data_IF_681156887054
#
_entry.id   IF_681156887054
#
_cell.length_a   1.000
_cell.length_b   1.000
_cell.length_c   1.000
_cell.angle_alpha   90.00
_cell.angle_beta   90.00
_cell.angle_gamma   90.00
#
_symmetry.space_group_name_H-M   'P 1'
#
loop_
_entity.id
_entity.type
_entity.pdbx_description
1 polymer ?
#
# COMPACT_ATOMS: atom_id res chain seq x y z
N UNK A 1 -115.92 1.77 -36.83
CA UNK A 1 -116.92 2.37 -36.98
C UNK A 1 -117.13 3.81 -36.87
N UNK A 2 -116.90 4.75 -36.94
CA UNK A 2 -117.66 5.93 -36.89
C UNK A 2 -118.19 6.78 -35.60
N UNK A 3 -118.21 7.67 -34.76
CA UNK A 3 -117.93 8.66 -35.21
C UNK A 3 -117.71 9.63 -34.05
N UNK A 4 -116.88 10.76 -34.17
CA UNK A 4 -116.91 11.86 -33.46
C UNK A 4 -116.88 12.44 -32.17
N UNK A 5 -115.64 12.94 -31.27
CA UNK A 5 -115.33 14.43 -30.70
C UNK A 5 -115.98 15.15 -29.75
N UNK A 6 -115.58 15.86 -28.96
CA UNK A 6 -115.23 16.97 -28.08
C UNK A 6 -115.46 16.96 -26.41
N UNK A 7 -113.93 16.73 -25.84
CA UNK A 7 -113.47 17.90 -24.52
C UNK A 7 -114.76 18.44 -23.40
N UNK A 8 -114.43 17.90 -21.96
CA UNK A 8 -114.25 19.44 -21.33
C UNK A 8 -114.97 19.36 -20.02
N UNK A 9 -114.48 19.72 -18.96
CA UNK A 9 -114.78 20.14 -18.24
C UNK A 9 -115.54 19.62 -16.57
N UNK A 10 -114.34 19.38 -15.50
CA UNK A 10 -114.22 19.65 -14.58
C UNK A 10 -114.99 19.65 -13.45
N UNK A 11 -114.64 19.11 -11.89
CA UNK A 11 -115.08 19.58 -10.46
C UNK A 11 -115.67 18.56 -9.69
N UNK A 12 -115.10 18.28 -8.50
CA UNK A 12 -115.84 17.35 -7.54
C UNK A 12 -114.15 16.61 -7.14
N UNK A 13 -113.25 16.75 -6.62
CA UNK A 13 -112.43 17.40 -5.11
C UNK A 13 -113.65 16.28 -3.80
N UNK A 14 -112.92 16.14 -2.85
CA UNK A 14 -112.96 15.55 -1.75
C UNK A 14 -113.13 14.09 -2.03
N UNK A 15 -112.22 13.23 -0.87
CA UNK A 15 -111.42 13.06 0.13
C UNK A 15 -111.10 11.95 0.57
N UNK A 16 -109.70 11.44 0.70
CA UNK A 16 -109.57 10.93 2.06
C UNK A 16 -107.83 11.00 2.06
N UNK A 17 -107.65 10.83 3.04
CA UNK A 17 -106.47 11.12 4.03
C UNK A 17 -105.93 9.59 4.46
N UNK A 18 -104.44 8.89 4.08
CA UNK A 18 -103.99 8.96 4.78
C UNK A 18 -102.11 8.51 3.47
N UNK A 19 -101.33 9.50 4.04
CA UNK A 19 -100.19 9.45 3.87
C UNK A 19 -99.01 10.34 5.02
N UNK A 20 -98.40 9.59 5.91
CA UNK A 20 -97.95 9.99 7.16
C UNK A 20 -96.56 10.37 6.93
N UNK A 21 -96.22 11.99 7.15
CA UNK A 21 -95.00 12.50 7.26
C UNK A 21 -93.99 11.88 6.67
N UNK A 22 -92.85 12.99 6.39
CA UNK A 22 -91.84 13.40 6.26
C UNK A 22 -91.63 14.36 5.12
N UNK A 23 -90.27 15.11 5.26
CA UNK A 23 -90.12 16.37 4.64
C UNK A 23 -90.55 17.50 5.16
N UNK A 24 -90.59 17.74 6.48
CA UNK A 24 -90.25 19.42 6.78
C UNK A 24 -88.62 19.25 7.08
N UNK A 25 -87.58 19.68 6.03
CA UNK A 25 -86.75 20.24 6.19
C UNK A 25 -85.73 21.09 5.22
N UNK A 26 -85.57 22.21 6.59
CA UNK A 26 -84.88 23.34 6.03
C UNK A 26 -85.13 23.63 4.93
N UNK A 27 -85.83 24.47 4.09
CA UNK A 27 -85.19 25.29 2.78
C UNK A 27 -84.36 26.34 3.72
N UNK A 28 -83.16 26.37 3.94
CA UNK A 28 -82.62 27.62 4.25
C UNK A 28 -82.91 29.09 2.97
N UNK A 29 -83.27 29.78 3.29
CA UNK A 29 -83.51 30.79 2.14
C UNK A 29 -82.24 31.22 1.68
N UNK A 30 -82.26 31.04 0.20
CA UNK A 30 -80.66 31.38 -0.39
C UNK A 30 -80.65 32.43 -0.40
N UNK A 31 -79.70 33.76 0.48
CA UNK A 31 -79.06 34.96 0.01
C UNK A 31 -78.53 35.23 -0.76
N UNK A 32 -79.53 36.03 -1.73
CA UNK A 32 -78.71 36.24 -2.91
C UNK A 32 -77.33 37.25 -3.07
N UNK A 33 -76.55 36.33 -1.90
CA UNK A 33 -75.22 38.02 -1.64
C UNK A 33 -74.28 36.71 -1.10
N UNK A 34 -74.42 35.38 -1.45
CA UNK A 34 -73.50 34.46 -0.65
C UNK A 34 -72.43 33.83 -1.95
N UNK A 35 -70.94 34.23 -1.20
CA UNK A 35 -69.75 34.19 -2.65
C UNK A 35 -69.17 32.92 -1.73
N UNK A 36 -68.24 32.20 -2.33
CA UNK A 36 -66.97 31.13 -2.33
C UNK A 36 -66.06 31.79 -1.59
N UNK A 37 -65.97 30.96 -0.31
CA UNK A 37 -64.06 31.73 0.24
C UNK A 37 -63.38 31.90 -0.39
N UNK A 38 -62.43 32.93 -0.09
CA UNK A 38 -60.92 32.92 -1.07
C UNK A 38 -59.96 31.52 -0.21
N UNK A 39 -59.97 31.16 -0.89
CA UNK A 39 -58.26 30.11 -0.40
C UNK A 39 -56.81 31.08 -0.77
N UNK A 40 -56.01 30.75 0.73
CA UNK A 40 -55.17 31.24 0.26
C UNK A 40 -53.92 30.60 1.44
N UNK A 41 -52.97 30.47 1.19
CA UNK A 41 -52.06 29.42 2.34
C UNK A 41 -50.62 29.64 1.87
N UNK A 42 -49.43 29.68 2.82
CA UNK A 42 -48.32 29.90 2.79
C UNK A 42 -47.54 28.13 2.99
N UNK A 43 -46.46 27.74 2.54
CA UNK A 43 -45.61 26.22 2.91
C UNK A 43 -43.88 26.94 3.38
N UNK A 44 -44.16 26.52 4.35
CA UNK A 44 -42.01 26.88 4.77
C UNK A 44 -41.61 25.44 5.43
N UNK A 45 -40.31 24.97 4.89
CA UNK A 45 -40.04 25.69 3.57
C UNK A 45 -40.03 25.18 2.36
N UNK A 46 -40.31 26.12 1.53
CA UNK A 46 -40.45 25.95 -0.15
C UNK A 46 -39.37 25.06 -0.93
N UNK A 47 -38.45 24.85 -0.30
CA UNK A 47 -38.00 23.54 -0.82
C UNK A 47 -37.00 22.43 0.26
N UNK A 48 -36.93 20.97 0.20
CA UNK A 48 -36.61 20.12 1.20
C UNK A 48 -35.77 19.00 0.76
N UNK A 49 -35.56 18.26 1.46
CA UNK A 49 -35.37 16.81 1.26
C UNK A 49 -36.19 15.61 2.23
N UNK A 50 -36.08 14.72 1.93
CA UNK A 50 -37.27 13.13 2.37
C UNK A 50 -37.07 13.44 4.11
N UNK A 51 -36.36 13.97 4.69
CA UNK A 51 -36.26 14.11 6.29
C UNK A 51 -36.83 15.87 6.26
N UNK A 52 -37.35 16.49 5.90
CA UNK A 52 -38.00 17.83 5.78
C UNK A 52 -39.24 18.03 6.31
N UNK A 53 -39.73 18.64 7.24
CA UNK A 53 -41.00 18.81 7.33
C UNK A 53 -41.53 20.04 6.92
N UNK A 54 -42.56 20.20 6.29
CA UNK A 54 -43.42 21.25 5.64
C UNK A 54 -43.84 21.46 6.52
N UNK A 55 -44.46 23.11 6.58
CA UNK A 55 -45.50 23.61 7.65
C UNK A 55 -46.73 24.62 6.62
N UNK A 56 -47.62 24.10 6.29
CA UNK A 56 -48.61 24.66 5.67
C UNK A 56 -49.15 26.18 6.31
N UNK A 57 -49.68 26.89 6.01
CA UNK A 57 -50.87 27.84 6.65
C UNK A 57 -51.39 28.64 6.05
N UNK A 58 -52.64 27.81 6.22
CA UNK A 58 -53.89 28.50 5.76
C UNK A 58 -54.86 29.82 6.22
N UNK A 59 -54.13 30.58 7.17
CA UNK A 59 -54.43 31.60 8.40
C UNK A 59 -55.08 33.07 7.30
N UNK A 60 -54.55 32.53 6.31
CA UNK A 60 -54.96 34.15 5.47
C UNK A 60 -56.34 33.90 4.19
N UNK A 61 -56.91 32.68 4.57
CA UNK A 61 -57.55 32.64 3.91
C UNK A 61 -58.70 33.31 4.24
N UNK A 62 -59.91 33.54 3.51
CA UNK A 62 -60.84 34.83 4.03
C UNK A 62 -62.24 34.66 3.09
N UNK A 63 -63.14 34.92 3.90
CA UNK A 63 -64.99 35.30 3.22
C UNK A 63 -65.02 36.57 3.91
N UNK A 64 -66.38 37.06 2.66
CA UNK A 64 -66.51 38.11 2.76
C UNK A 64 -67.73 38.43 4.45
N UNK A 65 -68.19 37.19 4.00
CA UNK A 65 -70.09 36.72 5.07
C UNK A 65 -70.17 36.04 6.30
N UNK A 66 -68.67 35.14 6.23
CA UNK A 66 -68.22 34.24 7.49
C UNK A 66 -67.25 34.83 7.77
N UNK A 67 -66.87 34.76 9.14
CA UNK A 67 -65.86 34.66 10.21
C UNK A 67 -64.57 33.90 9.90
N UNK A 68 -63.43 34.42 9.74
CA UNK A 68 -62.29 33.52 9.50
C UNK A 68 -62.34 32.03 10.58
N UNK A 69 -62.61 32.53 11.79
CA UNK A 69 -62.91 31.26 12.80
C UNK A 69 -63.68 29.86 12.37
N UNK A 70 -65.26 30.42 11.20
CA UNK A 70 -65.84 29.50 11.13
C UNK A 70 -65.24 28.23 9.56
N UNK A 71 -64.42 29.39 8.99
CA UNK A 71 -64.05 28.68 7.50
C UNK A 71 -63.52 27.02 8.38
N UNK A 72 -63.85 26.07 7.26
CA UNK A 72 -63.08 24.71 7.52
C UNK A 72 -62.01 24.96 6.50
N UNK A 73 -60.70 24.09 6.38
CA UNK A 73 -60.00 24.02 5.43
C UNK A 73 -59.36 21.84 5.62
N UNK A 74 -59.40 21.86 4.44
CA UNK A 74 -58.96 20.54 3.74
C UNK A 74 -57.82 20.50 3.12
N UNK A 75 -56.99 19.41 3.15
CA UNK A 75 -55.75 19.29 2.67
C UNK A 75 -55.90 18.23 1.01
N UNK A 76 -55.06 18.76 0.09
CA UNK A 76 -54.48 17.43 -0.79
C UNK A 76 -52.51 17.80 -0.60
N UNK A 77 -52.70 16.54 0.10
CA UNK A 77 -51.15 16.31 -0.25
C UNK A 77 -50.19 16.12 -1.36
N UNK A 78 -50.92 15.08 -2.10
CA UNK A 78 -50.54 14.54 -3.10
C UNK A 78 -51.00 14.93 -4.75
N UNK A 79 -51.98 15.80 -5.07
CA UNK A 79 -52.78 16.55 -6.06
C UNK A 79 -53.87 15.21 -6.63
N UNK A 80 -53.64 13.94 -5.76
CA UNK A 80 -54.78 12.55 -6.02
C UNK A 80 -56.25 12.91 -5.94
N UNK A 81 -57.19 13.75 -5.62
CA UNK A 81 -58.03 13.98 -5.46
C UNK A 81 -58.76 13.58 -3.43
N UNK A 82 -57.44 13.34 -3.10
CA UNK A 82 -57.68 12.32 -1.66
C UNK A 82 -57.28 13.70 -0.20
N UNK A 83 -58.49 14.22 0.25
CA UNK A 83 -58.78 15.12 0.70
C UNK A 83 -58.74 14.40 2.44
N UNK A 84 -57.82 15.60 3.33
CA UNK A 84 -58.23 15.63 4.58
C UNK A 84 -59.61 15.58 4.92
N UNK A 85 -60.13 15.67 6.33
CA UNK A 85 -61.07 15.74 6.93
C UNK A 85 -61.23 17.46 6.88
N UNK A 86 -62.29 17.64 7.11
CA UNK A 86 -62.20 19.41 6.77
C UNK A 86 -61.98 19.81 9.15
N UNK A 87 -61.22 20.86 9.22
CA UNK A 87 -61.17 21.63 10.72
C UNK A 87 -61.10 22.56 10.24
N UNK A 88 -61.00 23.02 11.53
CA UNK A 88 -61.12 25.15 11.55
C UNK A 88 -59.69 25.23 11.58
N UNK A 89 -58.48 24.24 12.10
CA UNK A 89 -57.35 24.45 12.42
C UNK A 89 -56.50 24.60 10.95
N UNK A 90 -56.18 26.21 11.12
CA UNK A 90 -55.20 26.67 9.53
C UNK A 90 -53.96 26.43 9.23
N UNK A 91 -53.18 25.47 10.66
CA UNK A 91 -52.24 25.11 10.00
C UNK A 91 -51.96 23.43 10.28
N UNK A 92 -50.89 22.71 9.02
CA UNK A 92 -50.84 21.61 9.35
C UNK A 92 -49.31 21.43 8.77
N UNK A 93 -48.80 20.01 9.00
CA UNK A 93 -47.34 19.84 8.34
C UNK A 93 -47.60 17.96 8.21
N UNK A 94 -46.67 18.17 7.31
CA UNK A 94 -46.51 17.21 6.23
C UNK A 94 -45.20 16.82 5.82
N UNK A 95 -44.61 15.69 5.94
CA UNK A 95 -43.58 15.13 5.34
C UNK A 95 -43.58 13.77 3.99
N UNK A 96 -42.99 14.07 3.56
CA UNK A 96 -42.79 13.21 2.06
C UNK A 96 -41.49 11.97 2.19
N UNK A 97 -42.46 11.27 1.93
CA UNK A 97 -40.93 9.87 2.18
C UNK A 97 -40.47 9.61 0.53
N UNK A 98 -40.83 10.54 -0.76
CA UNK A 98 -40.25 9.99 -1.98
C UNK A 98 -39.89 11.70 -2.33
N UNK A 99 -38.33 11.45 -3.09
CA UNK A 99 -37.81 12.94 -3.81
C UNK A 99 -38.68 12.86 -5.08
N UNK A 100 -39.19 13.92 -5.18
CA UNK A 100 -40.31 14.82 -6.09
C UNK A 100 -41.21 16.30 -5.88
N UNK A 101 -41.44 16.33 -7.27
CA UNK A 101 -42.32 17.55 -7.22
C UNK A 101 -43.44 17.38 -6.69
N UNK A 102 -43.92 17.87 -5.50
CA UNK A 102 -45.27 17.88 -4.57
C UNK A 102 -46.00 19.47 -5.11
N UNK A 103 -47.66 18.70 -5.44
CA UNK A 103 -48.55 19.90 -6.02
C UNK A 103 -48.96 19.98 -4.52
N UNK A 104 -48.82 20.81 -3.78
CA UNK A 104 -50.18 20.63 -2.38
C UNK A 104 -51.38 21.77 -2.63
N UNK A 105 -52.31 20.72 -2.32
CA UNK A 105 -53.86 21.82 -2.60
C UNK A 105 -54.51 21.89 -1.28
N UNK A 106 -54.83 23.35 -1.10
CA UNK A 106 -55.50 23.87 -0.34
C UNK A 106 -57.30 23.62 -0.75
N UNK A 107 -58.21 23.40 -0.03
CA UNK A 107 -59.70 23.68 -0.06
C UNK A 107 -60.31 24.05 1.09
N UNK A 108 -61.17 25.37 1.07
CA UNK A 108 -61.73 26.11 2.56
C UNK A 108 -62.99 25.85 1.94
N UNK A 109 -64.01 25.98 3.41
CA UNK A 109 -65.50 25.69 2.70
C UNK A 109 -65.87 26.63 3.96
N UNK A 110 -66.92 27.43 3.31
CA UNK A 110 -67.65 28.26 4.23
C UNK A 110 -69.00 27.43 5.06
N UNK A 111 -69.88 28.49 5.63
CA UNK A 111 -71.00 27.77 6.87
C UNK A 111 -72.07 27.10 5.12
N UNK A 112 -72.21 27.87 4.08
CA UNK A 112 -72.93 27.69 3.40
C UNK A 112 -72.77 26.42 2.62
N UNK A 113 -71.33 25.86 2.40
CA UNK A 113 -71.25 24.48 1.83
C UNK A 113 -70.31 24.90 0.71
N UNK A 114 -69.90 26.36 0.21
CA UNK A 114 -69.27 26.54 -0.75
C UNK A 114 -67.70 26.54 -0.85
N UNK A 115 -67.15 26.44 -2.06
CA UNK A 115 -65.69 26.37 -1.65
C UNK A 115 -64.71 26.87 -2.55
N UNK A 116 -63.49 27.14 -2.22
CA UNK A 116 -62.61 27.85 -3.14
C UNK A 116 -61.30 26.51 -2.59
N UNK A 117 -60.48 27.27 -3.35
CA UNK A 117 -59.08 26.33 -3.65
C UNK A 117 -58.09 27.09 -3.76
N UNK A 118 -56.71 26.66 -3.27
CA UNK A 118 -55.58 27.11 -3.72
C UNK A 118 -54.45 26.00 -3.81
N UNK A 119 -53.48 26.38 -4.72
CA UNK A 119 -52.32 24.67 -4.60
C UNK A 119 -51.33 25.91 -4.61
N UNK A 120 -50.09 25.14 -3.95
CA UNK A 120 -48.55 25.40 -3.89
C UNK A 120 -47.81 24.03 -4.54
N UNK A 121 -46.77 24.51 -5.45
CA UNK A 121 -45.38 23.54 -5.44
C UNK A 121 -44.55 23.46 -4.44
N UNK A 122 -44.10 22.18 -4.31
CA UNK A 122 -42.65 22.60 -3.08
C UNK A 122 -41.46 21.12 -3.69
N UNK A 123 -40.58 21.41 -3.56
CA UNK A 123 -39.34 20.38 -4.33
C UNK A 123 -38.96 20.08 -3.14
N UNK A 124 -38.87 18.63 -3.25
CA UNK A 124 -38.22 17.45 -2.24
C UNK A 124 -37.48 16.59 -2.86
N UNK A 125 -36.56 16.64 -2.36
CA UNK A 125 -35.18 16.08 -2.53
C UNK A 125 -34.60 14.92 -2.21
N UNK A 126 -33.95 13.65 -2.98
CA UNK A 126 -33.58 12.43 -2.21
C UNK A 126 -32.93 13.16 -1.16
N UNK A 127 -32.58 12.07 -0.01
CA UNK A 127 -32.07 12.13 1.21
C UNK A 127 -30.37 12.77 0.62
N UNK A 128 -29.79 13.99 1.20
CA UNK A 128 -28.58 14.28 0.91
C UNK A 128 -27.24 13.47 0.66
N UNK A 129 -26.49 12.83 0.26
CA UNK A 129 -25.82 11.87 -0.40
C UNK A 129 -24.77 12.59 0.84
N UNK A 130 -23.71 12.15 1.65
CA UNK A 130 -22.56 12.36 2.50
C UNK A 130 -21.32 11.70 2.27
N UNK A 131 -19.88 12.07 2.35
CA UNK A 131 -18.95 11.56 1.86
C UNK A 131 -18.93 10.41 2.53
N UNK A 132 -17.79 9.69 1.94
CA UNK A 132 -17.58 8.40 2.84
C UNK A 132 -17.33 8.61 3.92
N UNK A 133 -16.64 8.17 5.05
CA UNK A 133 -16.11 8.02 6.42
C UNK A 133 -14.75 7.79 6.28
N UNK A 134 -13.61 8.74 6.49
CA UNK A 134 -12.25 8.50 6.83
C UNK A 134 -11.60 7.43 6.88
N UNK A 135 -10.91 7.10 6.08
CA UNK A 135 -10.25 5.62 5.79
C UNK A 135 -9.13 5.42 7.57
N UNK A 136 -9.46 4.32 8.09
CA UNK A 136 -8.87 3.92 9.21
C UNK A 136 -8.11 2.53 9.52
N UNK A 137 -7.60 2.92 10.43
CA UNK A 137 -6.95 1.70 11.61
C UNK A 137 -6.25 0.68 10.40
N UNK A 138 -4.88 1.77 10.16
CA UNK A 138 -3.89 1.08 8.44
C UNK A 138 -3.11 -0.28 9.09
N UNK A 139 -3.03 -1.33 8.61
CA UNK A 139 -1.55 -1.70 8.27
C UNK A 139 -0.71 -1.83 7.18
N UNK A 140 0.34 -1.13 7.62
CA UNK A 140 1.19 -1.47 8.73
C UNK A 140 0.76 -0.20 10.15
N UNK A 141 0.06 -0.25 11.03
CA UNK A 141 0.07 0.91 11.74
C UNK A 141 1.02 2.06 11.89
N UNK A 142 0.19 3.06 12.07
CA UNK A 142 0.99 4.39 11.87
C UNK A 142 2.21 4.80 12.59
N UNK A 143 3.45 4.50 12.50
CA UNK A 143 4.58 4.72 13.07
C UNK A 143 5.32 3.50 12.94
N UNK A 144 4.57 2.38 12.52
CA UNK A 144 5.50 1.29 12.78
C UNK A 144 6.88 1.01 12.20
N UNK A 145 8.06 0.12 13.06
CA UNK A 145 8.82 -0.17 12.41
C UNK A 145 9.60 -1.16 12.44
N UNK A 146 10.69 -1.55 11.56
CA UNK A 146 11.48 -3.20 11.54
C UNK A 146 9.43 -4.08 10.28
N UNK A 147 9.51 -2.85 9.61
CA UNK A 147 8.67 -3.54 8.56
C UNK A 147 9.05 -4.34 7.47
N UNK A 148 8.91 -6.11 7.08
CA UNK A 148 9.60 -6.71 5.96
C UNK A 148 9.37 -5.81 4.47
N UNK A 149 10.03 -5.75 3.89
CA UNK A 149 10.05 -4.88 2.51
C UNK A 149 9.24 -5.62 1.50
N UNK A 150 8.53 -6.80 1.69
CA UNK A 150 7.38 -7.31 1.06
C UNK A 150 6.27 -7.46 2.38
N UNK A 151 5.09 -6.65 1.88
CA UNK A 151 4.38 -6.68 2.66
C UNK A 151 2.75 -6.11 1.81
N UNK A 152 1.95 -6.10 2.83
CA UNK A 152 0.21 -5.73 2.40
C UNK A 152 -0.05 -4.73 2.98
N UNK A 153 -0.37 -3.20 2.11
CA UNK A 153 -1.02 -2.32 2.74
C UNK A 153 -2.86 -2.53 2.92
N UNK A 154 -3.33 -2.57 4.20
CA UNK A 154 -4.71 -2.54 4.59
C UNK A 154 -5.50 -1.51 5.05
N UNK A 155 -6.25 -1.00 4.91
CA UNK A 155 -7.54 0.26 5.84
C UNK A 155 -8.56 -0.48 6.03
N UNK A 156 -9.10 0.36 6.77
CA UNK A 156 -10.65 0.10 7.01
C UNK A 156 -11.71 1.43 6.31
N UNK A 157 -12.51 1.57 5.60
CA UNK A 157 -13.70 2.40 5.55
C UNK A 157 -15.19 1.98 5.72
N UNK A 158 -16.36 3.28 5.69
CA UNK A 158 -17.32 2.92 5.25
C UNK A 158 -17.91 4.15 4.80
N UNK A 159 -19.19 4.10 4.37
CA UNK A 159 -19.82 5.08 3.62
C UNK A 159 -21.18 4.91 4.36
N UNK A 160 -21.63 6.59 5.43
CA UNK A 160 -22.80 6.26 6.12
C UNK A 160 -24.34 6.17 5.58
N UNK A 161 -24.41 6.18 3.82
CA UNK A 161 -25.27 5.67 3.24
C UNK A 161 -25.43 4.49 2.57
N UNK A 162 -23.58 3.71 2.98
CA UNK A 162 -23.49 1.98 2.33
C UNK A 162 -23.20 2.53 0.97
N UNK A 163 -22.87 3.07 0.33
CA UNK A 163 -22.60 3.06 -0.92
C UNK A 163 -21.22 2.29 -1.58
N UNK A 164 -21.19 1.86 -2.55
CA UNK A 164 -20.09 1.52 -3.11
C UNK A 164 -18.86 1.96 -2.97
N UNK A 165 -17.62 2.02 -2.47
CA UNK A 165 -16.22 3.03 -2.05
C UNK A 165 -15.47 2.32 -3.44
N UNK A 166 -14.76 2.71 -3.56
CA UNK A 166 -13.55 3.09 -4.28
C UNK A 166 -12.33 4.09 -3.89
N UNK A 167 -10.90 3.34 -4.34
CA UNK A 167 -9.60 3.76 -3.30
C UNK A 167 -9.02 4.46 -4.55
N UNK A 168 -8.13 5.42 -3.80
CA UNK A 168 -6.71 5.65 -4.66
C UNK A 168 -6.01 5.56 -3.66
N UNK A 169 -4.58 5.19 -4.09
CA UNK A 169 -3.67 4.90 -2.77
C UNK A 169 -2.74 5.74 -3.05
N UNK A 170 -1.76 6.00 -2.18
CA UNK A 170 -0.89 7.16 -2.30
C UNK A 170 0.49 6.57 -1.14
N UNK A 171 1.42 6.42 -1.75
CA UNK A 171 2.74 5.74 -0.74
C UNK A 171 3.98 6.44 -1.73
N UNK A 172 5.03 7.06 -0.88
CA UNK A 172 5.85 7.60 -1.07
C UNK A 172 6.78 7.39 0.05
N UNK A 173 8.13 8.01 -0.36
CA UNK A 173 9.27 8.01 1.03
C UNK A 173 9.05 9.99 1.33
N UNK A 174 8.55 10.60 0.75
CA UNK A 174 7.84 12.11 1.23
C UNK A 174 6.71 12.00 1.98
N UNK A 175 6.48 13.02 2.81
CA UNK A 175 5.34 13.55 3.63
C UNK A 175 4.12 13.81 2.62
N UNK A 176 3.98 14.33 1.41
CA UNK A 176 3.06 14.19 0.36
C UNK A 176 3.41 12.89 -0.55
N UNK A 177 3.37 12.00 -0.24
CA UNK A 177 3.75 10.58 -1.22
C UNK A 177 2.52 10.65 -2.79
N UNK A 178 3.22 10.24 -3.94
CA UNK A 178 2.47 10.02 -5.17
C UNK A 178 1.07 8.63 -4.90
N UNK A 179 0.29 9.03 -5.78
CA UNK A 179 -0.45 7.96 -6.56
C UNK A 179 0.14 6.78 -7.15
N UNK A 180 -0.14 5.42 -6.40
CA UNK A 180 0.73 4.38 -6.95
C UNK A 180 -0.64 3.16 -7.40
N UNK A 181 -1.80 3.89 -7.10
CA UNK A 181 -2.77 3.16 -7.80
C UNK A 181 -4.11 3.98 -7.63
N UNK A 182 -4.99 3.63 -8.58
CA UNK A 182 -6.29 4.68 -8.79
C UNK A 182 -7.77 3.30 -8.61
N UNK A 183 -9.26 4.26 -8.15
CA UNK A 183 -10.46 3.45 -8.23
C UNK A 183 -10.44 1.65 -7.87
N UNK A 184 -9.57 1.77 -7.27
CA UNK A 184 -9.82 0.32 -6.38
C UNK A 184 -11.00 0.03 -5.83
N UNK A 185 -11.66 -1.48 -5.80
CA UNK A 185 -12.45 -1.51 -4.52
C UNK A 185 -12.12 -2.49 -4.14
N UNK A 186 -11.48 -2.57 -3.56
CA UNK A 186 -10.46 -3.50 -2.48
C UNK A 186 -10.16 -2.74 -1.46
N UNK A 187 -10.11 -3.20 -0.39
CA UNK A 187 -9.48 -2.53 1.04
C UNK A 187 -8.03 -2.69 1.38
N UNK A 188 -7.70 -3.39 0.69
CA UNK A 188 -6.22 -3.98 0.59
C UNK A 188 -5.01 -4.12 -0.86
N UNK A 189 -3.94 -4.11 -0.63
CA UNK A 189 -3.04 -3.64 -1.57
C UNK A 189 -2.11 -3.82 -1.34
N UNK A 190 -1.18 -4.83 -2.44
CA UNK A 190 0.21 -5.05 -2.53
C UNK A 190 1.28 -3.81 -3.74
N UNK A 191 2.26 -3.03 -2.76
CA UNK A 191 2.78 -2.34 -3.67
C UNK A 191 3.81 -2.59 -4.16
N UNK A 192 4.64 -3.96 -4.10
CA UNK A 192 5.32 -4.63 -4.50
C UNK A 192 6.68 -4.94 -3.39
N UNK A 193 7.94 -4.82 -3.58
CA UNK A 193 9.43 -5.05 -2.47
C UNK A 193 9.77 -3.77 -2.63
N UNK A 194 9.81 -3.14 -1.36
CA UNK A 194 9.95 -2.04 -0.79
C UNK A 194 11.36 -1.78 -1.15
N UNK A 195 11.98 -0.82 -0.81
CA UNK A 195 13.52 -0.23 0.00
C UNK A 195 13.93 -0.81 1.59
N UNK A 196 15.10 -0.94 1.69
CA UNK A 196 15.36 -1.60 2.83
C UNK A 196 15.89 0.31 3.93
N UNK A 197 15.51 -0.04 5.12
CA UNK A 197 15.95 1.19 5.83
C UNK A 197 15.36 2.39 5.92
N UNK A 198 14.23 2.37 5.28
CA UNK A 198 13.84 3.49 4.39
C UNK A 198 12.22 4.02 5.03
N UNK A 199 11.77 5.27 5.52
CA UNK A 199 10.45 5.54 5.80
C UNK A 199 9.69 5.90 4.67
N UNK A 200 8.51 4.91 4.85
CA UNK A 200 7.32 5.38 3.91
C UNK A 200 6.50 6.54 4.30
N UNK A 201 5.60 6.78 3.67
CA UNK A 201 4.34 7.73 3.83
C UNK A 201 3.30 7.16 2.51
N UNK A 202 2.22 7.12 3.73
CA UNK A 202 1.06 6.97 2.24
C UNK A 202 -0.17 6.92 3.32
N UNK A 203 -1.26 7.29 2.29
CA UNK A 203 -2.60 7.94 2.57
C UNK A 203 -3.86 7.28 1.55
N UNK A 204 -4.67 7.15 1.76
CA UNK A 204 -5.78 6.40 1.41
C UNK A 204 -6.47 8.25 1.21
N UNK A 205 -7.38 7.95 -0.47
CA UNK A 205 -8.54 8.74 -0.86
C UNK A 205 -9.58 8.23 -1.20
N UNK A 206 -10.50 8.05 -0.14
CA UNK A 206 -12.02 7.29 -0.58
C UNK A 206 -13.24 7.80 -1.09
N UNK A 207 -13.73 7.34 -2.20
CA UNK A 207 -14.92 8.01 -3.02
C UNK A 207 -16.24 7.06 -2.99
N UNK A 208 -17.03 7.81 -3.00
CA UNK A 208 -18.28 7.02 -3.57
C UNK A 208 -18.82 7.01 -4.90
N UNK A 209 -20.12 6.84 -5.23
CA UNK A 209 -20.29 6.33 -6.81
C UNK A 209 -21.28 7.37 -6.71
N UNK A 210 -21.29 8.28 -6.06
CA UNK A 210 -21.93 9.84 -6.62
C UNK A 210 -20.74 10.85 -6.72
N UNK A 211 -19.47 10.85 -6.48
CA UNK A 211 -18.85 11.88 -6.46
C UNK A 211 -18.36 12.61 -5.79
N UNK A 212 -18.62 11.81 -4.55
CA UNK A 212 -17.71 12.80 -3.59
C UNK A 212 -16.39 12.23 -2.92
N UNK A 213 -15.65 12.68 -2.26
CA UNK A 213 -14.95 12.24 -1.67
C UNK A 213 -13.83 12.55 -0.70
N UNK A 214 -13.33 11.40 0.25
CA UNK A 214 -12.75 11.88 1.45
C UNK A 214 -11.11 11.32 1.79
N UNK A 215 -10.09 12.04 1.94
CA UNK A 215 -9.00 12.02 2.37
C UNK A 215 -8.70 11.45 3.50
N UNK A 216 -8.30 10.20 3.78
CA UNK A 216 -7.63 10.03 5.07
C UNK A 216 -6.02 10.55 5.72
N UNK A 217 -6.02 10.17 7.14
CA UNK A 217 -4.94 10.80 8.15
C UNK A 217 -3.38 9.90 6.89
N UNK A 218 -2.55 10.60 6.94
CA UNK A 218 -1.25 10.48 6.19
C UNK A 218 -0.25 9.48 7.44
N UNK A 219 -0.28 8.35 7.73
CA UNK A 219 0.23 7.25 7.77
C UNK A 219 2.02 6.87 7.32
N UNK A 220 2.62 6.61 8.43
CA UNK A 220 3.85 6.08 7.98
C UNK A 220 4.25 4.60 8.75
N UNK A 221 5.18 4.19 8.26
CA UNK A 221 6.29 3.05 8.47
C UNK A 221 7.29 3.38 8.30
N UNK A 222 8.55 2.82 8.87
CA UNK A 222 9.96 1.89 8.87
C UNK A 222 10.23 0.59 8.04
N UNK A 223 10.62 0.46 6.89
CA UNK A 223 11.04 -0.68 6.62
C UNK A 223 12.33 -0.97 6.99
N UNK A 224 12.46 -2.35 7.91
CA UNK A 224 13.56 -3.21 8.19
C UNK A 224 14.92 -2.48 7.52
N UNK A 225 15.92 -2.71 8.55
CA UNK A 225 17.05 -2.04 8.47
C UNK A 225 18.28 -3.09 7.17
N UNK A 226 19.19 -2.56 6.17
CA UNK A 226 19.91 -3.58 5.66
C UNK A 226 20.59 -4.80 6.27
N UNK A 227 20.00 -5.94 5.85
CA UNK A 227 20.95 -6.79 6.45
C UNK A 227 22.27 -7.04 6.36
N UNK A 228 23.37 -6.56 7.12
CA UNK A 228 24.81 -6.63 7.10
C UNK A 228 25.30 -7.83 7.39
N UNK A 229 25.94 -8.04 6.29
CA UNK A 229 26.56 -9.30 6.11
C UNK A 229 27.33 -10.05 7.26
N UNK A 230 27.91 -8.83 8.26
CA UNK A 230 29.23 -8.96 8.63
C UNK A 230 28.05 -8.59 10.27
N UNK A 231 27.38 -9.00 10.37
CA UNK A 231 26.65 -8.30 11.87
C UNK A 231 27.33 -7.60 12.34
N UNK A 232 27.69 -6.55 11.69
CA UNK A 232 28.33 -5.17 12.60
C UNK A 232 29.70 -5.60 13.21
N UNK A 233 30.41 -6.80 13.04
CA UNK A 233 31.75 -7.73 13.39
C UNK A 233 32.88 -6.81 12.16
N UNK A 234 33.29 -6.07 13.24
CA UNK A 234 34.24 -4.71 12.45
C UNK A 234 36.15 -5.88 12.13
N UNK A 235 36.19 -7.08 13.26
CA UNK A 235 37.44 -7.42 13.46
C UNK A 235 37.02 -8.85 13.61
N UNK A 236 38.21 -9.84 13.86
CA UNK A 236 38.37 -11.05 14.30
C UNK A 236 39.40 -11.46 14.88
N UNK A 237 39.98 -11.83 16.23
CA UNK A 237 41.18 -12.30 16.69
C UNK A 237 41.26 -13.86 16.21
N UNK A 238 42.13 -14.20 15.30
CA UNK A 238 42.38 -15.54 14.82
C UNK A 238 44.00 -15.84 15.22
N UNK A 239 44.83 -16.79 15.84
CA UNK A 239 45.38 -17.67 15.43
C UNK A 239 46.82 -16.29 16.09
N UNK A 240 46.36 -15.54 17.29
CA UNK A 240 47.05 -14.58 17.15
C UNK A 240 47.60 -13.03 16.13
N UNK A 241 46.60 -13.33 15.29
CA UNK A 241 45.97 -11.65 13.93
C UNK A 241 44.84 -11.42 14.53
N UNK A 242 44.64 -10.10 13.98
CA UNK A 242 43.47 -9.50 14.21
C UNK A 242 43.40 -9.35 12.52
N UNK A 243 42.20 -10.28 11.83
CA UNK A 243 41.39 -9.92 10.69
C UNK A 243 40.21 -8.88 10.55
N UNK A 244 40.34 -7.44 10.30
CA UNK A 244 39.22 -6.75 9.56
C UNK A 244 38.22 -7.41 8.64
N UNK A 245 37.06 -7.07 8.86
CA UNK A 245 35.98 -7.09 7.83
C UNK A 245 35.59 -6.30 7.27
N UNK A 246 34.92 -6.63 5.72
CA UNK A 246 34.96 -5.65 4.66
C UNK A 246 33.17 -6.49 4.28
N UNK A 247 32.65 -5.28 4.33
CA UNK A 247 31.39 -5.92 3.07
C UNK A 247 31.02 -6.00 1.96
N UNK A 248 31.24 -7.08 1.07
CA UNK A 248 30.99 -6.40 -0.60
C UNK A 248 29.84 -7.06 -0.98
N UNK A 249 28.47 -6.14 -1.84
CA UNK A 249 27.51 -6.84 -2.23
C UNK A 249 26.74 -7.42 -0.52
N UNK A 250 26.61 -8.51 -0.96
CA UNK A 250 25.95 -9.39 -0.05
C UNK A 250 26.83 -10.45 1.03
N UNK A 251 28.07 -10.63 0.79
CA UNK A 251 28.90 -11.06 1.31
C UNK A 251 30.05 -10.59 2.67
N UNK A 252 30.15 -10.89 3.55
CA UNK A 252 31.25 -10.44 4.72
C UNK A 252 32.87 -11.23 4.10
N UNK A 253 33.24 -10.35 4.08
CA UNK A 253 34.60 -10.85 3.88
C UNK A 253 35.68 -10.83 4.60
N UNK A 254 36.55 -11.22 4.92
CA UNK A 254 38.22 -10.91 6.10
C UNK A 254 38.93 -10.14 4.65
N UNK A 255 39.44 -8.73 5.42
CA UNK A 255 40.65 -7.69 4.61
C UNK A 255 41.52 -7.70 4.59
N UNK A 256 41.81 -8.66 5.66
CA UNK A 256 43.30 -9.14 5.33
C UNK A 256 43.51 -10.75 4.92
N UNK A 257 44.43 -10.82 4.07
CA UNK A 257 45.36 -12.63 3.96
C UNK A 257 45.81 -13.67 5.28
N UNK A 258 44.87 -14.76 4.69
CA UNK A 258 45.16 -15.76 6.21
C UNK A 258 46.21 -15.48 6.29
N UNK A 259 47.11 -15.54 7.82
CA UNK A 259 48.30 -15.43 8.09
C UNK A 259 48.47 -16.28 9.55
N UNK A 260 48.31 -17.87 9.23
CA UNK A 260 47.72 -18.34 10.51
C UNK A 260 48.88 -19.54 10.46
N UNK A 261 48.97 -20.32 11.36
CA UNK A 261 49.58 -21.44 11.52
C UNK A 261 51.12 -21.23 11.55
N UNK A 262 52.21 -22.27 11.48
CA UNK A 262 53.55 -22.28 11.64
C UNK A 262 54.50 -22.07 10.08
N UNK A 263 55.02 -21.44 9.81
CA UNK A 263 56.06 -21.37 9.38
C UNK A 263 56.77 -22.80 8.89
N UNK A 264 56.95 -23.52 7.47
CA UNK A 264 57.35 -24.43 7.46
C UNK A 264 58.63 -23.72 6.41
N UNK A 265 59.17 -24.32 6.31
CA UNK A 265 60.55 -24.11 4.77
C UNK A 265 59.78 -24.87 3.16
N UNK A 266 59.49 -23.94 2.06
CA UNK A 266 58.91 -23.93 1.00
C UNK A 266 59.73 -25.82 0.25
N UNK A 267 60.88 -26.36 0.80
CA UNK A 267 60.87 -27.12 0.23
C UNK A 267 60.10 -28.16 0.71
N UNK A 268 59.48 -28.51 1.85
CA UNK A 268 59.15 -29.36 2.21
C UNK A 268 57.19 -28.95 1.66
N UNK A 269 56.55 -30.28 2.13
CA UNK A 269 55.22 -30.26 1.77
C UNK A 269 54.15 -29.85 2.98
N UNK A 270 53.30 -29.24 3.39
CA UNK A 270 51.87 -29.12 4.28
C UNK A 270 51.44 -30.74 4.32
N UNK A 271 51.95 -31.17 5.38
CA UNK A 271 51.56 -32.79 5.21
C UNK A 271 50.95 -32.98 7.05
N UNK A 272 51.09 -32.20 8.46
CA UNK A 272 50.42 -32.19 9.59
C UNK A 272 49.40 -32.07 9.54
N UNK A 273 48.06 -32.66 9.56
CA UNK A 273 47.10 -32.52 10.14
C UNK A 273 46.64 -31.90 11.08
N UNK A 274 47.81 -31.63 12.18
CA UNK A 274 47.64 -31.36 13.56
C UNK A 274 48.00 -30.11 13.92
N UNK A 275 48.40 -29.78 12.98
CA UNK A 275 49.11 -28.38 12.78
C UNK A 275 49.03 -27.48 11.88
N UNK A 276 48.59 -26.24 11.78
CA UNK A 276 48.12 -25.46 10.14
C UNK A 276 49.80 -25.20 10.30
N UNK A 277 50.08 -25.59 8.90
CA UNK A 277 51.68 -25.14 8.31
C UNK A 277 51.08 -24.14 6.75
N UNK A 278 52.28 -23.32 6.97
CA UNK A 278 51.78 -21.98 5.55
C UNK A 278 53.54 -21.94 5.02
N UNK A 279 53.30 -21.71 4.02
CA UNK A 279 54.67 -20.94 3.88
C UNK A 279 54.52 -19.53 3.46
N UNK A 280 56.34 -18.37 3.69
CA UNK A 280 56.37 -17.65 3.74
C UNK A 280 56.28 -17.33 2.68
N UNK A 281 56.37 -16.16 1.56
CA UNK A 281 57.16 -16.24 0.17
C UNK A 281 58.83 -15.74 0.60
N UNK A 282 59.89 -16.91 -0.12
CA UNK A 282 60.91 -16.99 -0.44
C UNK A 282 61.60 -17.13 1.36
N UNK A 283 60.99 -17.64 1.61
CA UNK A 283 61.08 -18.24 3.20
C UNK A 283 61.70 -17.32 4.11
N UNK A 284 60.75 -16.17 4.07
CA UNK A 284 61.02 -15.10 4.86
C UNK A 284 60.11 -14.40 5.97
N UNK A 285 59.87 -14.91 6.60
CA UNK A 285 58.56 -14.31 7.71
C UNK A 285 57.83 -12.93 7.72
N UNK A 286 58.68 -11.75 7.15
CA UNK A 286 58.68 -10.58 7.17
C UNK A 286 57.44 -10.81 5.49
N UNK A 287 57.72 -11.43 4.56
CA UNK A 287 56.67 -11.58 3.55
C UNK A 287 55.52 -11.87 4.21
N UNK A 288 55.25 -12.79 5.16
CA UNK A 288 53.98 -13.27 6.00
C UNK A 288 53.22 -12.26 6.04
N UNK A 289 53.98 -11.86 7.41
CA UNK A 289 53.38 -9.83 7.65
C UNK A 289 52.70 -8.94 6.92
N UNK A 290 53.15 -9.31 5.29
CA UNK A 290 52.68 -8.11 4.50
C UNK A 290 51.87 -9.00 3.51
N UNK A 291 52.09 -9.99 3.27
CA UNK A 291 51.23 -10.59 1.88
C UNK A 291 50.15 -11.99 2.68
N UNK A 292 50.11 -12.18 3.76
CA UNK A 292 49.52 -13.25 4.16
C UNK A 292 50.67 -14.81 4.24
N UNK A 293 49.79 -16.00 4.30
CA UNK A 293 50.41 -17.54 4.34
C UNK A 293 50.20 -17.78 2.85
N UNK A 294 50.79 -18.91 2.20
CA UNK A 294 50.42 -19.43 1.55
C UNK A 294 50.18 -20.63 2.02
N UNK A 295 49.57 -21.60 1.39
CA UNK A 295 48.84 -22.86 1.49
C UNK A 295 48.45 -23.42 0.37
N UNK A 296 49.06 -25.01 0.27
CA UNK A 296 48.65 -26.35 -0.29
C UNK A 296 46.93 -25.99 -0.05
N UNK A 297 46.57 -26.70 -1.36
CA UNK A 297 45.27 -26.81 -1.11
C UNK A 297 44.40 -28.03 0.30
N UNK A 298 44.83 -29.10 -0.19
CA UNK A 298 44.90 -29.62 1.28
C UNK A 298 44.71 -29.43 2.65
N UNK A 299 45.69 -28.75 3.05
CA UNK A 299 46.42 -27.95 4.26
C UNK A 299 44.69 -26.62 4.44
N UNK A 300 44.98 -26.05 3.45
CA UNK A 300 43.93 -24.80 3.12
C UNK A 300 42.52 -25.69 3.60
N UNK A 301 41.93 -26.93 3.23
CA UNK A 301 40.82 -27.38 3.58
C UNK A 301 40.80 -28.21 4.72
N UNK A 302 41.65 -28.35 5.39
CA UNK A 302 42.31 -29.04 6.62
C UNK A 302 42.13 -30.53 6.10
N UNK A 303 41.82 -30.81 4.66
CA UNK A 303 41.27 -32.33 4.50
C UNK A 303 40.38 -32.62 4.13
N UNK A 304 39.60 -31.76 4.53
CA UNK A 304 37.89 -32.00 3.85
C UNK A 304 37.67 -31.59 2.74
N UNK A 305 36.89 -32.50 2.05
CA UNK A 305 36.43 -32.47 0.09
C UNK A 305 35.43 -32.28 0.42
N UNK A 306 34.35 -31.70 0.78
CA UNK A 306 33.17 -30.81 0.38
C UNK A 306 33.31 -29.41 0.54
N UNK A 307 32.72 -28.47 -0.22
CA UNK A 307 32.92 -26.66 -0.71
C UNK A 307 32.14 -26.04 0.54
N UNK A 308 32.65 -25.09 0.79
CA UNK A 308 31.81 -24.31 1.49
C UNK A 308 32.08 -24.44 3.26
N UNK A 309 33.24 -25.50 3.23
CA UNK A 309 33.67 -25.77 4.47
C UNK A 309 34.55 -24.71 5.43
N UNK A 310 34.82 -24.56 6.63
CA UNK A 310 35.86 -23.80 7.60
C UNK A 310 37.03 -23.70 7.25
N UNK A 311 37.54 -24.72 7.49
CA UNK A 311 38.73 -25.31 6.91
C UNK A 311 39.88 -24.76 7.50
N UNK A 312 41.04 -24.23 7.10
CA UNK A 312 41.85 -22.95 8.10
C UNK A 312 40.97 -21.54 8.92
N UNK A 313 39.56 -21.43 8.50
CA UNK A 313 39.54 -20.25 8.24
C UNK A 313 38.59 -19.99 10.35
N UNK A 314 38.20 -18.88 10.56
CA UNK A 314 38.06 -18.89 12.13
C UNK A 314 36.52 -19.44 12.07
N UNK A 315 36.35 -19.70 13.65
CA UNK A 315 34.73 -20.52 13.41
C UNK A 315 33.68 -19.66 13.28
N UNK A 316 32.90 -19.83 12.38
CA UNK A 316 31.63 -18.89 11.97
C UNK A 316 32.04 -18.27 10.37
N UNK A 317 33.39 -18.45 9.86
CA UNK A 317 33.44 -18.42 8.89
C UNK A 317 34.62 -19.57 7.58
N UNK A 318 33.90 -19.37 6.53
CA UNK A 318 34.40 -20.78 5.48
C UNK A 318 34.92 -20.45 4.79
N UNK A 319 35.81 -21.30 4.09
CA UNK A 319 36.71 -21.13 2.63
C UNK A 319 35.41 -20.77 1.15
N UNK A 320 35.74 -19.68 0.72
CA UNK A 320 34.50 -19.11 -0.37
C UNK A 320 34.90 -20.32 -1.47
N UNK A 321 33.54 -20.89 -1.71
CA UNK A 321 33.38 -21.90 -2.88
C UNK A 321 33.73 -20.59 -4.27
N UNK A 322 34.04 -21.49 -5.40
CA UNK A 322 34.27 -20.88 -6.87
C UNK A 322 32.64 -19.98 -7.36
N UNK A 323 31.43 -20.43 -6.47
CA UNK A 323 30.27 -19.77 -6.79
C UNK A 323 29.92 -18.37 -5.84
N UNK A 324 30.99 -18.42 -4.83
CA UNK A 324 30.71 -17.47 -3.78
C UNK A 324 31.41 -15.92 -4.30
N UNK A 325 33.42 -16.66 -5.23
CA UNK A 325 33.56 -15.77 -5.66
C UNK A 325 33.48 -15.68 -6.88
N UNK A 326 32.36 -16.11 -7.75
CA UNK A 326 31.52 -15.89 -9.01
C UNK A 326 30.90 -14.51 -8.39
N UNK A 327 29.90 -14.85 -7.53
CA UNK A 327 28.71 -14.09 -6.66
C UNK A 327 29.38 -12.61 -6.65
N UNK A 328 30.88 -12.60 -5.75
CA UNK A 328 31.77 -11.57 -5.56
C UNK A 328 31.85 -11.02 -7.11
N UNK A 329 32.60 -11.48 -7.93
CA UNK A 329 32.60 -11.08 -9.27
C UNK A 329 31.40 -10.27 -10.11
N UNK A 330 30.47 -11.29 -10.36
CA UNK A 330 29.04 -10.82 -10.88
C UNK A 330 28.34 -8.93 -10.03
N UNK A 331 28.79 -9.07 -8.66
CA UNK A 331 28.37 -8.01 -8.18
C UNK A 331 29.76 -6.47 -8.31
N UNK A 332 30.53 -6.96 -8.58
CA UNK A 332 31.45 -5.97 -8.72
C UNK A 332 31.62 -5.51 -10.51
N UNK A 333 30.52 -6.31 -11.20
CA UNK A 333 29.96 -5.97 -12.67
C UNK A 333 31.13 -7.06 -13.80
N UNK A 334 31.44 -8.23 -13.22
CA UNK A 334 31.93 -9.26 -14.50
C UNK A 334 33.13 -9.33 -13.79
N UNK A 335 33.38 -10.74 -14.22
CA UNK A 335 34.64 -10.84 -14.27
C UNK A 335 35.50 -9.98 -15.34
N UNK A 336 35.26 -9.49 -15.98
CA UNK A 336 36.55 -8.45 -16.92
C UNK A 336 36.91 -7.52 -16.54
N UNK A 337 36.09 -6.82 -15.18
CA UNK A 337 36.42 -5.55 -14.72
C UNK A 337 36.52 -6.00 -13.10
N UNK A 338 36.30 -6.80 -12.31
CA UNK A 338 36.43 -7.47 -11.22
C UNK A 338 37.40 -6.86 -10.50
N UNK A 339 38.71 -7.62 -11.40
CA UNK A 339 40.12 -7.60 -10.83
C UNK A 339 40.81 -6.27 -10.40
N UNK A 340 40.56 -5.34 -11.37
CA UNK A 340 40.66 -4.32 -11.07
C UNK A 340 40.22 -3.33 -9.41
N UNK A 341 38.52 -4.05 -9.58
CA UNK A 341 37.95 -3.27 -8.51
C UNK A 341 38.34 -4.03 -7.17
N UNK A 342 39.28 -5.21 -7.23
CA UNK A 342 39.44 -5.91 -6.24
C UNK A 342 40.72 -5.50 -5.42
N UNK A 343 41.94 -5.49 -6.53
CA UNK A 343 43.27 -5.02 -5.82
C UNK A 343 43.71 -3.59 -5.23
N UNK A 344 44.67 -4.02 -4.67
CA UNK A 344 44.98 -2.48 -3.54
C UNK A 344 45.34 -1.65 -4.72
N UNK A 345 45.35 -0.31 -4.98
CA UNK A 345 45.54 0.51 -5.34
C UNK A 345 46.38 1.18 -5.78
N UNK A 346 47.22 1.63 -7.05
CA UNK A 346 48.42 1.96 -7.01
C UNK A 346 49.68 1.15 -7.31
N UNK A 347 51.10 1.16 -6.24
CA UNK A 347 52.19 0.52 -6.81
C UNK A 347 52.81 -0.08 -5.85
N UNK A 348 52.69 0.40 -4.54
CA UNK A 348 53.15 0.28 -3.64
C UNK A 348 53.70 -1.26 -3.59
N UNK A 349 52.70 -2.17 -3.51
CA UNK A 349 53.04 -3.88 -3.43
C UNK A 349 52.97 -4.44 -5.25
N UNK A 350 52.24 -3.95 -6.38
CA UNK A 350 51.92 -4.50 -7.06
C UNK A 350 53.15 -3.49 -8.18
N UNK A 351 53.59 -4.41 -9.15
CA UNK A 351 53.91 -3.79 -10.02
C UNK A 351 53.75 -3.10 -11.07
N UNK A 352 53.90 -2.26 -11.40
CA UNK A 352 53.32 -1.12 -12.71
C UNK A 352 52.87 -1.87 -13.76
N UNK A 353 52.21 -1.93 -14.90
CA UNK A 353 51.13 -0.98 -14.74
C UNK A 353 50.06 -0.90 -13.27
N UNK A 354 49.79 -2.04 -13.07
CA UNK A 354 48.58 -2.23 -12.09
C UNK A 354 47.46 -2.21 -12.53
N UNK A 355 47.35 -2.70 -14.02
CA UNK A 355 46.04 -2.22 -14.66
C UNK A 355 44.70 -1.90 -14.24
N UNK A 356 43.92 -1.13 -14.31
CA UNK A 356 42.31 -0.87 -13.41
C UNK A 356 42.22 -0.87 -12.21
N UNK A 357 43.93 -0.94 -11.31
CA UNK A 357 43.55 -1.26 -9.88
C UNK A 357 42.87 0.03 -9.13
N UNK A 358 41.64 -0.23 -8.47
CA UNK A 358 41.08 1.08 -7.97
C UNK A 358 40.66 0.76 -6.57
N UNK A 359 40.86 -0.03 -5.83
CA UNK A 359 40.42 -1.40 -4.91
C UNK A 359 38.78 -0.83 -4.02
N UNK A 360 37.60 -0.47 -5.43
CA UNK A 360 36.55 0.13 -5.24
C UNK A 360 35.71 -0.82 -4.29
N UNK A 361 35.86 -2.26 -3.96
CA UNK A 361 35.32 -3.36 -3.26
C UNK A 361 35.82 -2.84 -1.88
N UNK A 362 36.94 -2.49 -1.69
CA UNK A 362 37.85 -2.14 -0.09
C UNK A 362 38.49 -3.92 -0.15
N UNK A 363 38.32 -4.86 -1.13
CA UNK A 363 39.10 -6.23 -0.98
C UNK A 363 40.38 -5.99 -0.46
N UNK A 364 41.24 -5.69 -1.09
CA UNK A 364 42.53 -4.73 -1.17
C UNK A 364 43.29 -5.71 -1.44
N UNK A 365 43.22 -6.64 -2.37
CA UNK A 365 44.05 -7.84 -2.52
C UNK A 365 45.70 -7.29 -3.06
N UNK A 366 46.47 -7.99 -2.33
CA UNK A 366 47.45 -8.24 -2.52
C UNK A 366 48.59 -8.82 -3.41
N UNK A 367 49.47 -8.80 -4.40
CA UNK A 367 50.33 -9.62 -4.50
C UNK A 367 51.01 -10.48 -4.24
N UNK A 368 50.59 -11.34 -3.25
CA UNK A 368 51.65 -12.70 -2.56
C UNK A 368 52.64 -13.47 -3.64
N UNK A 369 52.42 -13.46 -4.79
CA UNK A 369 52.97 -14.87 -5.62
C UNK A 369 52.42 -15.80 -5.19
N UNK A 370 53.07 -17.08 -5.23
CA UNK A 370 52.85 -18.37 -5.22
C UNK A 370 53.82 -18.75 -4.92
N UNK A 371 54.50 -20.04 -3.87
CA UNK A 371 55.06 -21.42 -3.87
C UNK A 371 54.32 -22.80 -4.99
N UNK A 372 55.46 -22.96 -6.08
CA UNK A 372 55.19 -23.63 -7.22
C UNK A 372 55.23 -25.11 -7.00
N UNK A 373 54.97 -26.13 -7.70
CA UNK A 373 55.70 -27.44 -7.28
C UNK A 373 57.10 -27.88 -7.29
N UNK A 374 57.65 -27.21 -8.07
CA UNK A 374 59.31 -27.41 -7.59
C UNK A 374 60.04 -26.85 -6.66
N UNK A 375 58.98 -26.38 -5.75
CA UNK A 375 59.37 -25.66 -4.47
C UNK A 375 59.92 -24.18 -4.81
N UNK A 376 60.01 -23.93 -6.20
CA UNK A 376 60.67 -22.13 -5.95
C UNK A 376 58.72 -20.94 -5.55
N UNK A 377 59.45 -20.09 -5.71
CA UNK A 377 58.80 -19.07 -5.31
C UNK A 377 59.05 -18.26 -6.47
N UNK A 378 57.46 -17.57 -6.98
CA UNK A 378 57.58 -16.74 -8.26
C UNK A 378 56.12 -16.05 -7.79
N UNK A 379 56.17 -14.85 -8.76
CA UNK A 379 55.55 -13.84 -9.35
C UNK A 379 54.97 -12.88 -8.12
N UNK A 380 55.82 -12.45 -7.48
CA UNK A 380 55.48 -11.53 -6.24
C UNK A 380 55.36 -10.62 -6.81
N UNK A 381 54.46 -9.46 -6.03
CA UNK A 381 53.84 -8.12 -7.02
C UNK A 381 53.48 -8.39 -8.57
N UNK A 382 53.38 -9.47 -9.16
CA UNK A 382 53.22 -9.87 -10.32
C UNK A 382 51.46 -9.98 -10.50
N UNK A 383 51.08 -11.15 -9.24
CA UNK A 383 49.74 -11.62 -8.80
C UNK A 383 49.83 -11.78 -7.42
N UNK A 384 47.96 -11.97 -7.63
CA UNK A 384 47.62 -12.63 -6.67
C UNK A 384 46.62 -13.55 -6.42
N UNK A 385 47.14 -14.83 -6.31
CA UNK A 385 46.72 -16.19 -6.17
C UNK A 385 45.96 -16.57 -5.08
N UNK A 386 44.41 -16.74 -5.00
CA UNK A 386 43.80 -17.33 -3.87
C UNK A 386 43.06 -18.52 -4.51
N UNK A 387 43.15 -20.07 -3.40
CA UNK A 387 42.32 -20.76 -3.40
C UNK A 387 40.78 -20.78 -3.47
N UNK A 388 40.14 -21.65 -4.60
CA UNK A 388 38.59 -22.05 -3.82
C UNK A 388 38.28 -23.36 -3.48
N UNK A 389 37.64 -22.74 -2.69
CA UNK A 389 37.18 -24.20 -1.86
C UNK A 389 36.73 -25.61 -2.76
N UNK A 390 37.31 -25.43 -3.87
CA UNK A 390 36.52 -26.01 -4.90
C UNK A 390 37.54 -27.16 -5.69
N UNK A 391 37.38 -28.49 -5.91
CA UNK A 391 38.07 -28.84 -6.20
C UNK A 391 37.78 -29.49 -7.52
N UNK A 392 38.89 -29.63 -8.59
CA UNK A 392 38.66 -30.05 -10.22
C UNK A 392 39.29 -31.54 -10.39
N UNK A 393 38.49 -32.54 -9.68
CA UNK A 393 39.36 -33.50 -9.63
C UNK A 393 39.85 -33.97 -8.77
N UNK A 394 40.84 -34.97 -8.71
CA UNK A 394 41.52 -35.42 -7.57
C UNK A 394 42.98 -34.61 -7.51
N UNK A 395 43.38 -34.58 -8.32
CA UNK A 395 44.57 -33.93 -8.38
C UNK A 395 44.87 -32.14 -8.28
N UNK A 396 43.85 -31.49 -8.71
CA UNK A 396 43.77 -29.92 -9.44
C UNK A 396 42.65 -29.31 -8.25
N UNK A 397 42.63 -28.35 -8.34
CA UNK A 397 41.85 -26.86 -7.62
C UNK A 397 41.37 -25.62 -7.99
N UNK A 398 40.43 -25.24 -8.11
CA UNK A 398 39.65 -24.40 -8.83
C UNK A 398 40.94 -22.75 -7.80
N UNK A 399 41.17 -22.21 -8.51
CA UNK A 399 41.65 -20.65 -7.93
C UNK A 399 41.80 -19.53 -8.95
N UNK A 400 42.08 -18.15 -7.92
CA UNK A 400 41.34 -17.06 -8.40
C UNK A 400 42.52 -16.55 -8.71
N UNK A 401 42.94 -15.42 -9.78
CA UNK A 401 43.89 -15.14 -10.59
C UNK A 401 43.73 -13.81 -10.68
N UNK A 402 44.74 -12.73 -10.05
CA UNK A 402 44.87 -11.47 -10.22
C UNK A 402 45.90 -10.88 -11.08
N UNK A 403 46.26 -10.42 -12.54
CA UNK A 403 47.40 -9.90 -12.65
C UNK A 403 47.66 -8.29 -12.89
N UNK A 404 48.96 -7.75 -12.67
CA UNK A 404 48.95 -6.58 -12.55
C UNK A 404 49.01 -5.96 -13.64
N UNK A 405 48.76 -6.59 -15.25
CA UNK A 405 48.62 -6.30 -16.54
C UNK A 405 47.17 -6.23 -16.81
N UNK A 406 46.54 -6.65 -16.13
CA UNK A 406 44.86 -6.61 -16.45
C UNK A 406 43.90 -6.75 -15.42
N UNK A 407 42.68 -5.42 -15.51
CA UNK A 407 41.69 -5.52 -14.74
C UNK A 407 40.99 -6.99 -14.39
N UNK A 408 41.35 -8.04 -15.34
CA UNK A 408 40.24 -8.98 -15.19
C UNK A 408 40.49 -9.81 -13.73
N UNK A 409 39.37 -10.66 -13.87
CA UNK A 409 39.45 -11.76 -12.66
C UNK A 409 39.29 -13.20 -13.20
N UNK A 410 40.26 -13.35 -13.05
CA UNK A 410 40.82 -15.01 -13.90
C UNK A 410 40.35 -16.06 -13.25
N UNK A 411 39.95 -17.23 -13.54
CA UNK A 411 39.54 -18.44 -12.67
C UNK A 411 40.07 -19.76 -13.56
N UNK A 412 41.11 -19.97 -13.01
CA UNK A 412 41.74 -21.51 -13.51
C UNK A 412 41.70 -22.50 -12.23
N UNK A 413 42.56 -23.75 -13.46
CA UNK A 413 42.73 -24.85 -12.29
C UNK A 413 44.27 -24.78 -12.04
N UNK A 414 44.76 -25.57 -10.97
CA UNK A 414 45.89 -25.59 -10.71
C UNK A 414 46.44 -27.08 -9.59
N UNK A 415 47.16 -27.55 -9.99
CA UNK A 415 47.93 -28.51 -8.69
C UNK A 415 47.44 -28.01 -7.17
N UNK A 416 47.13 -29.01 -6.31
CA UNK A 416 46.66 -29.10 -4.97
C UNK A 416 48.06 -28.65 -4.31
N UNK A 417 49.28 -29.16 -4.85
CA UNK A 417 50.57 -28.63 -4.12
C UNK A 417 51.34 -27.81 -4.34
N UNK A 418 50.37 -26.86 -5.05
CA UNK A 418 51.27 -25.34 -5.12
C UNK A 418 50.82 -24.60 -3.76
N UNK A 419 51.05 -23.61 -3.18
CA UNK A 419 51.20 -22.32 -2.00
C UNK A 419 50.30 -21.18 -2.45
N UNK A 420 49.00 -21.22 -2.52
CA UNK A 420 48.44 -20.00 -3.14
C UNK A 420 47.77 -19.00 -1.49
N UNK A 421 47.67 -17.54 -1.49
CA UNK A 421 46.69 -17.09 -0.63
C UNK A 421 45.40 -17.79 -0.23
N UNK A 422 44.85 -17.12 0.93
CA UNK A 422 44.02 -17.22 1.38
C UNK A 422 42.93 -16.71 1.58
N UNK A 423 41.59 -16.56 1.76
CA UNK A 423 40.72 -15.52 2.12
C UNK A 423 39.85 -16.31 2.62
N UNK A 424 38.71 -15.70 3.83
CA UNK A 424 37.57 -16.54 4.27
C UNK A 424 36.67 -15.57 4.08
N UNK A 425 35.31 -16.11 4.16
CA UNK A 425 33.81 -15.93 4.02
C UNK A 425 33.21 -15.77 5.23
N UNK A 426 32.31 -15.21 5.67
CA UNK A 426 31.51 -15.26 6.83
C UNK A 426 30.18 -16.49 6.53
N UNK A 427 29.86 -17.16 7.64
CA UNK A 427 28.77 -17.99 7.41
C UNK A 427 27.43 -17.61 7.04
#
# INVERSE_FOLDING_TARGET
MIFFKIKSTIVLIVLFIAFLIIFISCQKDIDENEYAPTAIFTVTPTSGDTLTIFIVDASESFDNEDPPSELQVSWDWQNNNIWTEYTTTKIASHKYGSAATYNIRLRVKDNSGWTGTASREIIVKAEGNKPPDPPYDPTPANGAVNIPVDLTLSWFCTDPEGDSLLFDIYLGTSIDPPVIAEDTNVQIFNPGTLENGVIYYWKIVAKDNKGNETEGDIWSFATEDPVDPCDNITSVNYEGQVYHTIVIGNQCWLDENLNVGIMINGDFNQTNNDTIEKYCYDNNPSNCTTYGGLYQWDEMMQYTYSGGVQGICPEGWHLPSFNEWTALSDFLGGSEIAGGKLKEEGTAHWKPPNTGANNWSGFTALPGGYRYIDSTFTDLRSSGNFWAATGSGSVEAKYIYLSYQFENLFYKNFPKSVGFSVRCLKD
#
